data_IF_321851404353
#
_entry.id   IF_321851404353
#
_cell.length_a   1.000
_cell.length_b   1.000
_cell.length_c   1.000
_cell.angle_alpha   90.00
_cell.angle_beta   90.00
_cell.angle_gamma   90.00
#
_symmetry.space_group_name_H-M   'P 1'
#
loop_
_entity.id
_entity.type
_entity.pdbx_description
1 polymer ?
#
# COMPACT_ATOMS: atom_id res chain seq x y z
N UNK A 1 -5.82 4.78 -19.93
CA UNK A 1 -4.63 5.25 -21.40
C UNK A 1 -4.64 6.47 -21.50
N UNK A 2 -6.15 6.81 -22.49
CA UNK A 2 -6.53 7.52 -23.67
C UNK A 2 -6.50 8.34 -23.47
N UNK A 3 -6.63 9.42 -22.36
CA UNK A 3 -6.87 10.88 -22.02
C UNK A 3 -5.84 11.99 -21.96
N UNK A 4 -4.68 11.10 -21.63
CA UNK A 4 -3.09 12.07 -21.37
C UNK A 4 -2.64 12.86 -22.60
N UNK A 5 -3.26 12.80 -23.66
CA UNK A 5 -2.73 13.39 -24.97
C UNK A 5 -3.13 14.57 -25.19
N UNK A 6 -3.96 15.48 -23.73
CA UNK A 6 -4.49 17.27 -23.94
C UNK A 6 -3.95 17.47 -22.71
N UNK A 7 -2.93 17.33 -22.12
CA UNK A 7 -2.27 17.39 -21.15
C UNK A 7 -0.84 18.24 -21.74
N UNK A 8 -0.90 19.81 -21.23
CA UNK A 8 0.63 20.25 -20.83
C UNK A 8 1.70 19.39 -20.93
N UNK A 9 3.34 19.73 -21.22
CA UNK A 9 4.07 18.60 -21.21
C UNK A 9 4.97 18.36 -19.62
N UNK A 10 4.31 19.49 -19.06
CA UNK A 10 4.80 19.20 -17.57
C UNK A 10 3.87 18.23 -16.62
N UNK A 11 2.21 18.21 -17.35
CA UNK A 11 1.66 17.70 -16.59
C UNK A 11 1.83 16.05 -16.78
N UNK A 12 2.35 15.89 -18.22
CA UNK A 12 2.97 14.54 -18.29
C UNK A 12 3.82 13.86 -17.76
N UNK A 13 4.88 14.92 -16.89
CA UNK A 13 6.08 14.30 -16.20
C UNK A 13 5.43 14.14 -14.43
N UNK A 14 4.20 14.60 -14.63
CA UNK A 14 3.85 14.51 -12.82
C UNK A 14 2.34 13.23 -12.81
N UNK A 15 1.86 12.93 -14.13
CA UNK A 15 1.20 11.80 -13.96
C UNK A 15 2.26 10.16 -13.93
N UNK A 16 3.61 10.41 -15.13
CA UNK A 16 4.82 9.50 -15.16
C UNK A 16 5.26 8.84 -13.72
N UNK A 17 5.72 10.32 -13.20
CA UNK A 17 6.11 10.35 -11.28
C UNK A 17 5.14 9.31 -10.77
N UNK A 18 3.75 9.65 -10.78
CA UNK A 18 2.75 8.98 -9.99
C UNK A 18 2.46 8.06 -10.20
N UNK A 19 2.69 7.95 -11.46
CA UNK A 19 1.67 6.45 -12.53
C UNK A 19 3.01 4.96 -11.81
N UNK A 20 4.32 5.75 -12.21
CA UNK A 20 5.43 4.44 -12.12
C UNK A 20 6.35 4.86 -11.29
N UNK A 21 6.48 5.89 -10.71
CA UNK A 21 7.65 6.06 -9.73
C UNK A 21 7.11 5.57 -8.27
N UNK A 22 5.79 5.98 -7.60
CA UNK A 22 5.26 5.83 -6.98
C UNK A 22 4.41 4.39 -6.33
N UNK A 23 5.27 3.96 -5.02
CA UNK A 23 4.41 2.91 -5.09
C UNK A 23 2.56 2.73 -4.93
N UNK A 24 2.04 1.69 -4.63
CA UNK A 24 0.42 2.23 -4.50
C UNK A 24 0.43 2.61 -2.99
N UNK A 25 1.06 2.48 -2.28
CA UNK A 25 0.95 2.68 -0.33
C UNK A 25 1.61 4.75 -0.56
N UNK A 26 2.42 5.04 -1.19
CA UNK A 26 2.62 6.29 -1.51
C UNK A 26 1.61 7.24 -2.23
N UNK A 27 1.19 6.74 -3.18
CA UNK A 27 0.12 6.89 -4.25
C UNK A 27 -1.11 7.16 -3.69
N UNK A 28 -1.60 6.19 -2.32
CA UNK A 28 -2.68 6.96 -1.49
C UNK A 28 -2.43 7.52 -0.48
N UNK A 29 -1.22 7.62 -0.13
CA UNK A 29 -0.92 8.89 0.84
C UNK A 29 -0.61 9.98 0.07
N UNK A 30 -0.26 10.37 -1.04
CA UNK A 30 -0.38 11.26 -1.59
C UNK A 30 -1.66 12.12 -2.27
N UNK A 31 -2.69 11.31 -2.75
CA UNK A 31 -4.00 11.43 -3.06
C UNK A 31 -5.16 11.99 -1.68
N UNK A 32 -4.96 11.46 -0.82
CA UNK A 32 -5.13 11.95 0.19
C UNK A 32 -4.97 13.33 1.21
N UNK A 33 -3.62 13.17 0.83
CA UNK A 33 -2.96 14.63 0.99
C UNK A 33 -3.26 16.06 0.06
N UNK A 34 -3.52 15.14 -1.24
CA UNK A 34 -4.28 16.65 -2.08
C UNK A 34 -5.35 16.77 -2.09
N UNK A 35 -6.51 15.81 -1.59
CA UNK A 35 -7.60 15.72 -0.89
C UNK A 35 -8.27 16.50 0.27
N UNK A 36 -7.07 16.62 1.22
CA UNK A 36 -7.12 17.30 2.52
C UNK A 36 -6.66 18.90 2.08
N UNK A 37 -6.22 19.28 0.91
CA UNK A 37 -6.21 20.60 0.82
C UNK A 37 -7.58 21.22 -0.19
N UNK A 38 -7.93 20.33 -0.48
CA UNK A 38 -9.04 20.63 -1.38
C UNK A 38 -10.11 21.49 -0.39
N UNK A 39 -10.89 22.65 -1.31
CA UNK A 39 -12.38 23.28 -0.58
C UNK A 39 -13.42 21.85 -0.53
N UNK A 40 -14.37 22.20 0.44
CA UNK A 40 -16.16 21.45 0.43
C UNK A 40 -16.65 21.59 -0.83
N UNK A 41 -16.42 22.31 -1.70
CA UNK A 41 -17.07 22.67 -3.10
C UNK A 41 -16.59 21.86 -4.13
N UNK A 42 -15.26 21.49 -3.87
CA UNK A 42 -14.08 20.46 -5.07
C UNK A 42 -14.35 19.20 -4.25
N UNK A 43 -14.11 18.83 -3.55
CA UNK A 43 -14.37 17.76 -2.61
C UNK A 43 -16.00 17.10 -3.02
N UNK A 44 -16.81 17.71 -2.79
CA UNK A 44 -18.22 17.49 -3.33
C UNK A 44 -18.20 17.39 -4.80
N UNK A 45 -17.41 18.19 -6.10
CA UNK A 45 -17.69 17.26 -6.87
C UNK A 45 -17.07 16.37 -7.27
N UNK A 46 -15.42 16.76 -6.53
CA UNK A 46 -14.33 15.32 -7.09
C UNK A 46 -15.21 13.91 -6.65
N UNK A 47 -16.42 13.78 -5.35
CA UNK A 47 -16.83 12.95 -5.07
C UNK A 47 -17.86 12.33 -6.24
N UNK A 48 -18.74 12.62 -6.80
CA UNK A 48 -19.40 12.38 -7.72
C UNK A 48 -18.50 12.27 -8.92
N UNK A 49 -17.38 12.59 -9.23
CA UNK A 49 -16.47 12.25 -10.21
C UNK A 49 -15.95 10.68 -9.77
N UNK A 50 -15.60 10.46 -9.13
CA UNK A 50 -15.00 9.59 -8.26
C UNK A 50 -15.68 8.71 -8.23
N UNK A 51 -17.18 8.67 -8.24
CA UNK A 51 -18.29 8.13 -8.05
C UNK A 51 -18.78 7.16 -9.78
N UNK A 52 -18.69 8.42 -10.54
CA UNK A 52 -18.45 7.81 -11.53
C UNK A 52 -17.12 7.08 -12.78
N UNK A 53 -15.97 7.03 -11.87
CA UNK A 53 -15.36 6.79 -12.16
C UNK A 53 -15.22 5.25 -12.03
N UNK A 54 -15.58 4.95 -10.59
CA UNK A 54 -15.77 3.33 -9.81
C UNK A 54 -16.72 2.68 -10.48
N UNK A 55 -17.84 3.40 -10.75
CA UNK A 55 -19.32 2.76 -11.61
C UNK A 55 -18.69 1.23 -12.32
N UNK A 56 -17.77 1.14 -12.71
CA UNK A 56 -17.81 -0.17 -13.64
C UNK A 56 -17.55 -1.74 -13.00
N UNK A 57 -16.83 -0.77 -11.99
CA UNK A 57 -15.83 -2.19 -10.67
C UNK A 57 -17.06 -2.61 -9.68
N UNK A 58 -18.41 -1.41 -9.43
CA UNK A 58 -19.50 -1.67 -8.47
C UNK A 58 -19.63 -2.97 -8.34
N UNK A 59 -20.41 -3.76 -9.46
CA UNK A 59 -21.16 -4.89 -9.14
C UNK A 59 -20.02 -5.79 -8.88
N UNK A 60 -19.31 -5.82 -9.18
CA UNK A 60 -18.31 -7.04 -8.72
C UNK A 60 -17.48 -6.93 -7.50
N UNK A 61 -17.70 -5.92 -6.79
CA UNK A 61 -17.40 -5.12 -5.44
C UNK A 61 -18.17 -5.54 -4.44
N UNK A 62 -19.58 -5.58 -4.86
CA UNK A 62 -20.56 -5.67 -4.04
C UNK A 62 -20.47 -6.54 -3.03
N UNK A 63 -19.90 -7.53 -3.50
CA UNK A 63 -20.57 -8.87 -2.34
C UNK A 63 -19.06 -8.67 -1.23
N UNK A 64 -17.78 -8.13 -1.90
CA UNK A 64 -16.95 -8.01 -0.85
C UNK A 64 -17.17 -6.58 -0.17
N UNK A 65 -17.78 -5.95 -0.33
CA UNK A 65 -18.23 -4.36 0.67
C UNK A 65 -18.98 -5.11 2.07
N UNK A 66 -19.80 -5.37 0.88
CA UNK A 66 -21.12 -6.17 1.96
C UNK A 66 -20.04 -7.22 3.66
N UNK A 67 -19.16 -7.77 3.48
CA UNK A 67 -18.05 -8.44 3.97
C UNK A 67 -17.45 -7.28 4.76
N UNK A 68 -17.03 -6.54 4.25
CA UNK A 68 -15.76 -5.61 4.85
C UNK A 68 -16.71 -5.18 5.59
N UNK A 69 -17.73 -4.76 5.82
CA UNK A 69 -18.57 -3.81 6.76
C UNK A 69 -19.57 -5.49 7.19
N UNK A 70 -19.21 -6.17 7.87
CA UNK A 70 -19.71 -7.15 8.19
C UNK A 70 -18.86 -7.43 9.71
N UNK A 71 -18.68 -7.48 10.79
CA UNK A 71 -17.76 -7.78 11.75
C UNK A 71 -17.65 -9.57 11.88
N UNK A 72 -18.32 -9.98 11.50
CA UNK A 72 -18.76 -11.99 11.41
C UNK A 72 -17.50 -12.48 10.70
N UNK A 73 -17.64 -11.45 9.51
CA UNK A 73 -16.86 -11.94 8.19
C UNK A 73 -15.47 -11.43 8.43
N UNK A 74 -15.37 -10.37 9.30
CA UNK A 74 -14.02 -10.07 9.28
C UNK A 74 -12.88 -10.37 10.49
N UNK A 75 -13.96 -10.72 11.40
CA UNK A 75 -13.44 -11.45 12.98
C UNK A 75 -12.45 -12.94 12.53
N UNK A 76 -12.85 -13.67 11.05
CA UNK A 76 -12.20 -14.50 10.75
C UNK A 76 -10.63 -14.54 10.03
N UNK A 77 -10.54 -13.37 9.80
CA UNK A 77 -9.07 -12.86 9.34
C UNK A 77 -7.72 -12.82 9.95
N UNK A 78 -7.40 -13.40 10.97
CA UNK A 78 -6.24 -13.12 11.59
C UNK A 78 -5.19 -13.73 11.36
N UNK A 79 -4.92 -14.58 10.23
CA UNK A 79 -3.24 -14.80 10.35
C UNK A 79 -3.22 -14.03 9.15
N UNK A 80 -2.28 -12.97 9.81
CA UNK A 80 -1.29 -11.78 8.58
C UNK A 80 -0.06 -12.81 7.88
N UNK A 81 0.31 -13.88 8.49
CA UNK A 81 1.28 -14.65 7.46
C UNK A 81 0.82 -15.23 6.41
N UNK A 82 -0.17 -15.54 6.18
CA UNK A 82 -1.43 -15.95 4.85
C UNK A 82 -0.92 -15.04 3.96
N UNK A 83 -0.88 -14.96 2.53
CA UNK A 83 -1.30 -14.09 1.72
C UNK A 83 -2.44 -14.11 1.08
N UNK A 84 -2.91 -14.92 1.27
CA UNK A 84 -4.18 -15.08 1.51
C UNK A 84 -5.49 -13.69 1.99
N UNK A 85 -5.20 -13.84 3.20
CA UNK A 85 -5.32 -13.53 4.32
C UNK A 85 -5.15 -11.86 4.18
N UNK A 86 -4.09 -11.92 3.86
CA UNK A 86 -3.19 -10.26 3.68
C UNK A 86 -4.16 -9.36 2.14
N UNK A 87 -4.48 -10.08 1.44
CA UNK A 87 -5.55 -10.00 0.06
C UNK A 87 -6.40 -9.85 0.41
N UNK A 88 -7.11 -10.62 1.21
CA UNK A 88 -9.08 -10.28 1.69
C UNK A 88 -8.66 -9.16 2.72
N UNK A 89 -7.81 -8.77 3.79
CA UNK A 89 -7.74 -7.61 4.27
C UNK A 89 -7.73 -6.31 3.34
N UNK A 90 -7.02 -6.46 2.66
CA UNK A 90 -6.72 -5.45 1.19
C UNK A 90 -7.87 -4.84 0.81
N UNK A 91 -8.98 -5.73 0.56
CA UNK A 91 -9.73 -5.85 0.04
C UNK A 91 -10.86 -4.96 0.79
N UNK A 92 -10.90 -5.79 1.89
CA UNK A 92 -11.37 -5.36 3.13
C UNK A 92 -11.39 -3.90 3.96
N UNK A 93 -9.75 -3.17 3.65
CA UNK A 93 -9.97 -2.00 4.19
C UNK A 93 -10.10 -0.71 2.84
N UNK A 94 -9.81 -1.65 1.57
CA UNK A 94 -10.56 -0.74 0.85
C UNK A 94 -12.07 -0.37 0.01
N UNK A 95 -13.11 -1.11 0.70
CA UNK A 95 -14.49 -1.27 0.75
C UNK A 95 -14.96 -0.84 2.10
N UNK A 96 -14.08 -0.72 3.16
CA UNK A 96 -14.64 -0.27 4.62
C UNK A 96 -15.65 1.15 4.70
N UNK A 97 -16.78 1.31 5.22
CA UNK A 97 -17.90 2.43 4.97
C UNK A 97 -16.89 3.53 6.46
N UNK A 98 -16.77 4.45 5.88
CA UNK A 98 -15.94 5.88 6.65
C UNK A 98 -16.83 5.99 7.98
N UNK A 99 -18.02 5.48 8.05
CA UNK A 99 -18.40 5.16 9.39
C UNK A 99 -18.68 3.63 10.35
N UNK A 100 -18.06 2.68 9.77
CA UNK A 100 -18.04 0.91 9.93
C UNK A 100 -16.86 1.47 11.27
N UNK A 101 -17.00 2.27 12.20
CA UNK A 101 -16.41 1.62 13.28
C UNK A 101 -16.25 0.79 13.77
N UNK A 102 -17.27 -0.56 14.11
CA UNK A 102 -16.79 -1.96 14.74
C UNK A 102 -15.79 -2.55 13.85
N UNK A 103 -16.33 -2.75 12.76
CA UNK A 103 -15.22 -3.61 11.63
C UNK A 103 -14.36 -2.50 11.83
N UNK A 104 -13.79 -1.53 11.56
CA UNK A 104 -12.24 -0.99 11.94
C UNK A 104 -11.48 -1.17 12.92
N UNK A 105 -12.51 -1.17 14.13
CA UNK A 105 -11.84 -1.90 15.65
C UNK A 105 -11.41 -3.09 15.64
N UNK A 106 -11.96 -4.00 15.25
CA UNK A 106 -11.66 -5.19 14.23
C UNK A 106 -10.57 -5.39 13.82
N UNK A 107 -10.27 -4.64 12.23
CA UNK A 107 -9.43 -4.21 11.60
C UNK A 107 -7.97 -3.59 12.49
N UNK A 108 -7.95 -3.23 13.20
CA UNK A 108 -6.91 -2.28 13.86
C UNK A 108 -6.74 -3.37 14.87
N UNK A 109 -7.45 -4.15 15.55
CA UNK A 109 -6.93 -5.26 16.51
C UNK A 109 -6.09 -6.43 15.72
N UNK A 110 -6.68 -7.28 14.77
CA UNK A 110 -5.99 -7.70 13.72
C UNK A 110 -4.30 -7.12 13.07
N UNK A 111 -4.69 -6.15 12.43
CA UNK A 111 -3.25 -5.50 12.73
C UNK A 111 -2.11 -5.27 13.79
N UNK A 112 -2.52 -4.55 14.88
CA UNK A 112 -2.09 -4.61 16.17
C UNK A 112 -1.14 -6.13 16.48
N UNK A 113 -1.46 -7.11 15.98
CA UNK A 113 -0.58 -8.64 16.36
C UNK A 113 0.60 -8.58 15.71
N UNK A 114 1.14 -7.54 14.50
CA UNK A 114 1.59 -7.58 13.82
C UNK A 114 3.25 -6.91 14.50
N UNK A 115 3.99 -7.98 14.14
CA UNK A 115 5.51 -7.90 14.30
C UNK A 115 6.03 -7.57 12.96
N UNK A 116 6.95 -6.16 12.76
CA UNK A 116 7.29 -6.46 11.44
C UNK A 116 8.50 -7.23 11.58
N UNK A 117 9.32 -7.51 12.71
CA UNK A 117 10.70 -8.19 12.17
C UNK A 117 10.17 -10.06 12.95
N UNK A 118 9.05 -10.18 12.62
CA UNK A 118 8.75 -11.74 13.32
C UNK A 118 7.78 -11.93 11.75
N UNK A 119 7.27 -11.04 10.94
CA UNK A 119 6.81 -11.14 9.72
C UNK A 119 7.98 -11.92 8.93
N UNK A 120 8.55 -12.68 8.41
CA UNK A 120 9.44 -13.86 8.81
C UNK A 120 9.39 -13.56 6.89
N UNK A 121 9.98 -12.96 6.21
CA UNK A 121 10.11 -12.82 5.10
C UNK A 121 11.69 -13.26 4.90
N UNK A 122 11.87 -14.94 4.71
CA UNK A 122 13.03 -15.04 4.59
C UNK A 122 13.52 -13.84 3.11
N UNK A 123 14.98 -13.66 3.57
CA UNK A 123 15.76 -12.98 2.54
C UNK A 123 15.59 -14.21 1.22
N UNK A 124 15.19 -14.95 1.27
CA UNK A 124 15.49 -15.66 -0.34
C UNK A 124 14.17 -15.50 -1.17
N UNK A 125 13.05 -14.74 -0.73
CA UNK A 125 12.43 -14.46 -1.95
C UNK A 125 12.44 -13.21 -2.05
N UNK A 126 12.94 -12.98 -3.44
CA UNK A 126 13.49 -11.85 -4.43
C UNK A 126 12.49 -10.62 -4.45
N UNK A 127 11.22 -10.54 -4.19
CA UNK A 127 9.98 -10.32 -4.37
C UNK A 127 10.13 -9.26 -2.92
N UNK A 128 9.78 -7.97 -2.95
CA UNK A 128 9.48 -6.97 -1.99
C UNK A 128 7.93 -7.16 -1.66
N UNK A 129 7.12 -8.01 -2.52
CA UNK A 129 5.55 -7.80 -2.52
C UNK A 129 4.90 -8.05 -0.86
N UNK A 130 5.31 -8.56 -0.20
CA UNK A 130 4.48 -8.80 0.92
C UNK A 130 4.26 -7.71 1.86
N UNK A 131 6.07 -6.75 1.82
CA UNK A 131 6.31 -6.18 3.12
C UNK A 131 5.90 -4.97 2.15
N UNK A 132 5.58 -4.67 0.90
CA UNK A 132 4.94 -3.25 -0.18
C UNK A 132 3.21 -3.60 0.20
N UNK A 133 3.01 -5.12 0.15
CA UNK A 133 0.89 -5.08 0.99
C UNK A 133 1.30 -5.14 2.61
N UNK A 134 1.98 -4.97 2.50
CA UNK A 134 2.24 -4.83 4.28
C UNK A 134 1.67 -3.39 4.60
N UNK A 135 3.02 -2.17 3.80
CA UNK A 135 3.01 -0.92 3.71
C UNK A 135 1.76 -0.46 3.34
N UNK A 136 0.80 -0.50 2.09
CA UNK A 136 -0.12 -0.78 1.90
C UNK A 136 -1.05 -0.32 2.72
N UNK A 137 -1.22 -1.70 3.51
CA UNK A 137 -2.41 -1.93 4.22
C UNK A 137 -2.69 -1.40 5.35
N UNK A 138 -1.30 -0.88 6.22
CA UNK A 138 -1.01 -0.33 7.40
C UNK A 138 -1.33 1.39 6.65
N UNK A 139 -0.89 1.82 5.80
CA UNK A 139 -1.34 3.29 5.06
C UNK A 139 -2.36 3.22 4.88
N UNK A 140 -3.47 2.65 4.60
CA UNK A 140 -4.74 2.80 4.23
C UNK A 140 -5.41 2.90 6.05
N UNK A 141 -5.20 1.82 6.41
CA UNK A 141 -5.78 2.05 8.02
C UNK A 141 -5.41 3.29 8.57
N UNK A 142 -4.25 3.61 8.37
CA UNK A 142 -3.84 5.37 9.22
C UNK A 142 -4.12 6.19 8.99
N UNK A 143 -4.73 6.38 6.92
CA UNK A 143 -5.65 7.32 6.51
C UNK A 143 -7.33 7.02 6.74
N UNK A 144 -8.01 5.86 7.03
CA UNK A 144 -9.00 5.77 7.20
C UNK A 144 -10.01 5.99 7.81
N UNK A 145 -11.21 7.14 7.40
CA UNK A 145 -11.59 8.15 8.53
C UNK A 145 -12.51 6.57 9.89
N UNK A 146 -12.80 5.98 9.15
CA UNK A 146 -13.60 4.94 10.33
C UNK A 146 -12.70 4.47 11.56
N UNK A 147 -11.48 4.60 11.30
CA UNK A 147 -10.49 4.57 12.60
C UNK A 147 -10.35 5.59 13.12
N UNK A 148 -10.43 5.58 14.93
CA UNK A 148 -10.36 6.71 15.86
C UNK A 148 -8.69 6.98 15.54
N UNK A 149 -8.59 8.12 16.00
CA UNK A 149 -7.02 9.23 16.04
C UNK A 149 -6.07 8.69 16.37
N UNK A 150 -5.78 8.00 17.65
CA UNK A 150 -5.54 6.76 18.57
C UNK A 150 -4.94 5.91 17.56
N UNK A 151 -6.16 5.12 17.37
CA UNK A 151 -5.95 3.65 16.62
C UNK A 151 -5.20 4.39 15.10
N UNK A 152 -5.23 5.31 14.38
CA UNK A 152 -4.47 5.64 13.27
C UNK A 152 -3.15 6.16 13.50
N UNK A 153 -2.68 6.50 14.77
CA UNK A 153 -1.78 6.92 15.45
C UNK A 153 -0.60 5.90 15.71
N UNK A 154 -1.24 4.86 16.19
CA UNK A 154 -0.34 3.46 16.20
C UNK A 154 -0.28 2.75 15.28
N UNK A 155 -1.20 2.46 14.46
CA UNK A 155 -0.88 1.85 13.00
C UNK A 155 0.43 2.69 12.44
N UNK A 156 0.31 4.08 12.29
CA UNK A 156 1.40 5.14 11.51
C UNK A 156 2.61 4.73 12.13
N UNK A 157 2.77 4.31 13.39
CA UNK A 157 3.79 4.04 13.87
C UNK A 157 4.49 2.90 13.82
N UNK A 158 3.33 1.85 13.45
CA UNK A 158 4.13 0.10 13.11
C UNK A 158 4.36 0.69 11.24
N UNK A 159 3.57 1.45 10.67
CA UNK A 159 4.12 1.74 9.25
C UNK A 159 5.34 1.94 9.14
N UNK A 160 5.36 3.50 9.80
CA UNK A 160 7.23 3.93 9.86
C UNK A 160 8.25 2.67 10.42
N UNK A 161 8.13 1.40 10.93
CA UNK A 161 9.41 0.61 11.52
C UNK A 161 9.22 -0.46 9.99
N UNK A 162 7.81 -0.52 9.26
CA UNK A 162 7.57 -1.64 7.77
C UNK A 162 8.62 -0.78 6.94
N UNK A 163 8.39 0.43 6.82
CA UNK A 163 9.34 1.36 5.92
C UNK A 163 10.67 1.48 6.10
N UNK A 164 10.97 1.25 7.26
CA UNK A 164 12.47 1.47 7.68
C UNK A 164 12.79 -0.44 7.26
N UNK A 165 11.85 -1.05 7.75
CA UNK A 165 12.66 -2.75 7.35
C UNK A 165 13.07 -2.49 5.86
N UNK A 166 11.83 -2.21 4.81
CA UNK A 166 11.92 -2.15 3.25
C UNK A 166 13.03 -1.76 3.07
N UNK A 167 13.41 -0.18 3.42
CA UNK A 167 14.42 0.80 3.18
C UNK A 167 15.96 0.05 3.32
N UNK A 168 15.81 -0.62 4.30
CA UNK A 168 17.46 -1.44 4.80
C UNK A 168 17.14 -3.17 3.78
N UNK A 169 15.95 -3.54 3.52
CA UNK A 169 16.49 -4.71 2.91
C UNK A 169 16.74 -4.32 1.38
N UNK A 170 16.43 -3.29 1.22
CA UNK A 170 16.75 -2.59 -0.59
C UNK A 170 18.30 -2.20 -0.19
N UNK A 171 18.79 -1.73 0.88
CA UNK A 171 20.33 -1.00 0.91
C UNK A 171 20.84 -2.34 0.90
N UNK A 172 20.50 -3.62 1.46
CA UNK A 172 21.21 -5.04 2.00
C UNK A 172 20.97 -5.48 0.24
N UNK A 173 20.12 -5.20 -0.19
CA UNK A 173 20.49 -5.75 -1.81
C UNK A 173 21.27 -4.87 -2.68
N UNK A 174 21.16 -3.59 -2.70
CA UNK A 174 22.00 -2.96 -3.80
C UNK A 174 23.66 -3.64 -3.26
N UNK A 175 23.78 -3.62 -2.23
CA UNK A 175 25.34 -3.82 -1.82
C UNK A 175 25.52 -5.34 -2.07
N UNK A 176 24.23 -6.20 -1.95
CA UNK A 176 25.37 -7.47 -2.36
C UNK A 176 25.48 -7.50 -3.96
N UNK A 177 24.25 -7.23 -4.63
CA UNK A 177 24.62 -6.57 -6.28
C UNK A 177 25.74 -5.81 -6.51
N UNK A 178 26.33 -4.87 -5.93
CA UNK A 178 27.82 -4.26 -5.95
C UNK A 178 28.32 -4.89 -5.83
N UNK A 179 28.75 -5.91 -5.03
CA UNK A 179 29.86 -6.68 -4.45
C UNK A 179 29.96 -7.68 -5.28
N UNK A 180 29.13 -8.69 -6.02
CA UNK A 180 28.83 -9.23 -7.26
C UNK A 180 29.59 -8.95 -8.37
N UNK A 181 29.18 -7.73 -8.63
CA UNK A 181 29.64 -7.22 -9.77
C UNK A 181 31.44 -6.76 -9.79
N UNK A 182 31.45 -6.70 -8.59
CA UNK A 182 33.18 -6.62 -8.04
C UNK A 182 33.98 -7.44 -8.32
N UNK A 183 33.61 -8.67 -8.29
CA UNK A 183 34.15 -10.13 -8.35
C UNK A 183 34.37 -10.57 -9.75
N UNK A 184 33.42 -10.27 -10.16
CA UNK A 184 33.35 -10.56 -12.06
C UNK A 184 33.89 -9.69 -12.70
N UNK A 185 34.72 -8.64 -12.32
CA UNK A 185 35.32 -7.93 -13.64
C UNK A 185 37.09 -7.94 -12.65
N UNK A 186 37.19 -8.57 -11.77
CA UNK A 186 38.75 -9.23 -11.22
C UNK A 186 39.20 -10.18 -11.77
N UNK A 187 38.34 -11.02 -12.76
CA UNK A 187 38.70 -12.11 -13.82
C UNK A 187 38.97 -12.16 -15.12
N UNK A 188 39.85 -11.02 -15.65
CA UNK A 188 40.27 -10.79 -17.10
C UNK A 188 41.40 -11.95 -16.68
N UNK A 189 41.43 -12.62 -17.56
CA UNK A 189 42.75 -13.93 -17.46
C UNK A 189 44.11 -13.08 -18.59
N UNK A 190 44.97 -12.46 -17.73
CA UNK A 190 45.98 -11.94 -18.54
C UNK A 190 46.53 -12.97 -19.78
N UNK A 191 46.75 -12.36 -20.73
CA UNK A 191 47.29 -13.34 -22.21
C UNK A 191 48.54 -13.32 -22.04
N UNK A 192 49.13 -13.89 -21.56
CA UNK A 192 50.81 -14.51 -21.97
C UNK A 192 51.04 -14.20 -23.10
N UNK A 193 51.99 -13.60 -23.52
CA UNK A 193 52.70 -13.03 -25.06
C UNK A 193 53.54 -14.34 -24.44
#
# INVERSE_FOLDING_TARGET
VARWQQCPKQCITVFEWFGLHLNPARRIEFMCGLLHMCQPLELRFLGSYLEDLARKDYQVLRDFEFRANSPNELGVLTDLMDPVVMSKLLVCLSLLGSDSRECAGILFRILSHVDPHNCGLSANDTSAGPLEQLALLFTMASLHPAFHFHQREKVRGQLDKIELVIEEARRQNQLRISAQTTVMSSNKPTRVT
#
